data_IF_471220768374
#
_entry.id   IF_471220768374
#
_cell.length_a   1.000
_cell.length_b   1.000
_cell.length_c   1.000
_cell.angle_alpha   90.00
_cell.angle_beta   90.00
_cell.angle_gamma   90.00
#
_symmetry.space_group_name_H-M   'P 1'
#
loop_
_entity.id
_entity.type
_entity.pdbx_description
1 polymer ?
#
# COMPACT_ATOMS: atom_id res chain seq x y z
N UNK A 1 6.41 -28.51 -0.51
CA UNK A 1 6.59 -27.48 -0.97
C UNK A 1 7.09 -26.94 -1.90
N UNK A 2 6.68 -27.87 -3.13
CA UNK A 2 6.68 -26.76 -3.92
C UNK A 2 5.40 -26.22 -4.73
N UNK A 3 4.95 -27.12 -3.92
CA UNK A 3 3.22 -25.96 -4.08
C UNK A 3 2.98 -25.15 -3.48
N UNK A 4 3.57 -24.98 -2.95
CA UNK A 4 3.57 -23.99 -1.52
C UNK A 4 4.11 -22.60 -2.59
N UNK A 5 5.47 -22.80 -2.41
CA UNK A 5 6.60 -22.07 -2.85
C UNK A 5 6.43 -21.37 -4.31
N UNK A 6 5.27 -22.38 -5.59
CA UNK A 6 4.41 -21.77 -6.39
C UNK A 6 3.55 -21.18 -6.19
N UNK A 7 2.56 -21.47 -4.96
CA UNK A 7 1.19 -20.35 -4.98
C UNK A 7 2.14 -19.41 -4.21
N UNK A 8 2.93 -19.20 -3.46
CA UNK A 8 3.78 -18.21 -2.88
C UNK A 8 4.05 -16.88 -3.77
N UNK A 9 4.97 -17.98 -4.54
CA UNK A 9 5.62 -16.85 -6.21
C UNK A 9 4.55 -16.50 -6.79
N UNK A 10 3.86 -16.80 -7.15
CA UNK A 10 2.41 -16.65 -8.19
C UNK A 10 1.48 -15.43 -7.45
N UNK A 11 0.86 -15.74 -6.09
CA UNK A 11 -0.07 -15.05 -5.52
C UNK A 11 0.93 -13.84 -5.29
N UNK A 12 1.62 -13.95 -4.65
CA UNK A 12 2.54 -12.83 -4.02
C UNK A 12 3.07 -11.89 -5.08
N UNK A 13 3.72 -12.70 -6.04
CA UNK A 13 4.29 -11.49 -7.08
C UNK A 13 3.63 -11.36 -7.85
N UNK A 14 2.63 -11.84 -7.84
CA UNK A 14 1.28 -10.94 -9.07
C UNK A 14 0.53 -9.78 -8.36
N UNK A 15 0.03 -10.20 -6.98
CA UNK A 15 -0.51 -8.75 -6.06
C UNK A 15 0.45 -7.85 -5.42
N UNK A 16 1.41 -7.97 -5.66
CA UNK A 16 2.61 -6.63 -5.23
C UNK A 16 2.63 -5.52 -6.06
N UNK A 17 2.59 -6.07 -7.22
CA UNK A 17 2.70 -4.50 -8.70
C UNK A 17 1.44 -4.39 -8.62
N UNK A 18 0.69 -5.50 -8.77
CA UNK A 18 -1.18 -4.76 -8.63
C UNK A 18 -1.62 -3.60 -8.00
N UNK A 19 -1.05 -3.93 -6.52
CA UNK A 19 -1.73 -3.15 -5.33
C UNK A 19 -0.49 -1.91 -5.32
N UNK A 20 1.03 -1.69 -5.52
CA UNK A 20 1.88 -0.87 -5.43
C UNK A 20 1.96 0.21 -6.80
N UNK A 21 1.68 -0.18 -8.17
CA UNK A 21 1.16 0.46 -8.91
C UNK A 21 -0.20 1.34 -8.82
N UNK A 22 -1.19 0.72 -8.18
CA UNK A 22 -2.51 0.87 -8.56
C UNK A 22 -2.25 2.33 -6.97
N UNK A 23 -1.83 2.21 -6.05
CA UNK A 23 -1.86 3.48 -4.98
C UNK A 23 -0.83 3.67 -5.84
N UNK A 24 0.50 4.07 -6.21
CA UNK A 24 1.35 5.16 -6.54
C UNK A 24 0.45 5.90 -7.61
N UNK A 25 -0.51 5.76 -8.18
CA UNK A 25 -1.12 6.02 -9.43
C UNK A 25 -1.97 7.17 -8.41
N UNK A 26 -2.95 6.41 -8.04
CA UNK A 26 -3.94 6.93 -6.79
C UNK A 26 -3.96 8.15 -6.02
N UNK A 27 -2.81 7.89 -5.27
CA UNK A 27 -1.78 9.03 -4.92
C UNK A 27 -0.94 10.00 -5.69
N UNK A 28 -1.05 9.98 -6.80
CA UNK A 28 -0.16 11.13 -7.73
C UNK A 28 -1.16 11.48 -8.23
N UNK A 29 -2.49 10.62 -8.64
CA UNK A 29 -4.09 11.41 -9.07
C UNK A 29 -4.57 12.49 -7.57
N UNK A 30 -4.58 12.05 -6.61
CA UNK A 30 -5.08 12.90 -5.50
C UNK A 30 -4.40 14.05 -5.67
N UNK A 31 -2.97 13.97 -5.18
CA UNK A 31 -2.42 15.19 -4.94
C UNK A 31 -1.91 16.16 -6.07
N UNK A 32 -2.14 15.65 -7.37
CA UNK A 32 -1.64 16.60 -9.23
C UNK A 32 -0.27 17.04 -9.00
N UNK A 33 0.53 18.27 -9.92
CA UNK A 33 1.31 18.35 -9.78
C UNK A 33 2.46 19.07 -9.07
N UNK A 34 1.85 19.75 -8.05
CA UNK A 34 2.12 20.36 -7.43
C UNK A 34 3.06 20.35 -6.21
N UNK A 35 2.53 19.29 -5.76
CA UNK A 35 3.42 19.11 -4.57
C UNK A 35 3.89 16.94 -4.06
N UNK A 36 4.16 16.40 -5.32
CA UNK A 36 4.16 14.71 -5.14
C UNK A 36 5.35 14.29 -4.70
N UNK A 37 6.39 15.18 -4.75
CA UNK A 37 7.71 14.48 -4.56
C UNK A 37 8.05 14.28 -2.74
N UNK A 38 7.38 14.99 -1.96
CA UNK A 38 7.11 14.86 -0.44
C UNK A 38 6.60 14.18 -0.07
N UNK A 39 5.49 13.99 -0.62
CA UNK A 39 4.51 12.52 -0.29
C UNK A 39 4.66 11.75 -1.16
N UNK A 40 5.11 11.70 -2.20
CA UNK A 40 5.72 10.47 -2.52
C UNK A 40 7.24 9.55 -1.26
N UNK A 41 7.56 10.87 -0.92
CA UNK A 41 9.06 10.52 0.12
C UNK A 41 7.87 10.26 1.64
N UNK A 42 7.13 10.60 1.65
CA UNK A 42 6.46 10.31 2.93
C UNK A 42 6.11 8.86 3.03
N UNK A 43 5.19 8.60 1.92
CA UNK A 43 4.65 7.27 1.51
C UNK A 43 5.47 6.35 1.30
N UNK A 44 6.92 6.60 1.06
CA UNK A 44 8.27 5.74 0.54
C UNK A 44 8.73 5.27 2.01
N UNK A 45 8.51 6.36 2.74
CA UNK A 45 9.04 6.51 3.89
C UNK A 45 8.54 5.35 5.36
N UNK A 46 7.23 5.77 4.81
CA UNK A 46 5.74 5.09 5.96
C UNK A 46 5.87 3.47 5.11
N UNK A 47 6.04 2.86 4.05
CA UNK A 47 6.72 1.87 3.36
C UNK A 47 7.97 1.02 4.10
N UNK A 48 9.00 1.86 4.01
CA UNK A 48 10.38 1.54 4.82
C UNK A 48 10.40 1.31 5.67
N UNK A 49 9.52 2.07 6.67
CA UNK A 49 8.51 1.75 8.56
C UNK A 49 8.57 0.34 8.53
N UNK A 50 7.52 0.39 7.87
CA UNK A 50 6.49 -1.10 8.00
C UNK A 50 7.15 -1.89 7.42
N UNK A 51 8.71 -2.40 6.81
CA UNK A 51 9.68 -3.52 6.13
C UNK A 51 10.19 -3.71 7.84
N UNK A 52 11.03 -3.03 8.42
CA UNK A 52 11.14 -3.40 9.84
C UNK A 52 10.54 -3.74 11.03
N UNK A 53 9.00 -3.04 10.80
CA UNK A 53 8.57 -3.22 11.98
C UNK A 53 7.51 -4.63 11.90
N UNK A 54 7.05 -5.36 10.61
CA UNK A 54 6.76 -6.30 10.39
C UNK A 54 7.16 -7.40 10.56
N UNK A 55 8.57 -7.60 10.42
CA UNK A 55 9.18 -8.88 10.78
C UNK A 55 9.43 -9.35 12.65
N UNK A 56 9.68 -7.38 12.87
CA UNK A 56 10.53 -7.38 14.55
C UNK A 56 8.85 -8.37 14.98
N UNK A 57 7.37 -7.78 14.96
CA UNK A 57 6.14 -8.38 15.39
C UNK A 57 5.99 -9.63 15.18
N UNK A 58 6.17 -9.78 14.03
CA UNK A 58 5.98 -11.61 13.80
C UNK A 58 6.61 -12.29 14.06
N UNK A 59 8.25 -12.11 14.16
CA UNK A 59 8.87 -12.97 14.98
C UNK A 59 8.81 -12.77 16.85
N UNK A 60 8.54 -11.97 17.44
CA UNK A 60 7.87 -11.89 18.94
C UNK A 60 6.68 -12.61 19.20
N UNK A 61 5.91 -12.63 18.12
CA UNK A 61 4.54 -13.49 18.30
C UNK A 61 4.81 -14.88 17.72
N UNK A 62 5.84 -15.21 17.02
CA UNK A 62 5.96 -16.25 16.48
C UNK A 62 6.60 -17.36 17.70
N UNK A 63 7.42 -16.43 18.32
CA UNK A 63 7.85 -17.08 19.79
C UNK A 63 7.07 -17.41 20.82
N UNK A 64 5.98 -16.35 20.92
CA UNK A 64 5.41 -16.93 22.04
C UNK A 64 4.27 -17.72 21.88
N UNK A 65 3.72 -18.03 20.93
CA UNK A 65 2.21 -18.19 20.10
C UNK A 65 2.57 -19.76 19.07
N UNK A 66 3.60 -19.33 18.22
CA UNK A 66 3.75 -20.06 17.27
C UNK A 66 2.94 -19.81 15.77
N UNK A 67 2.96 -20.97 14.88
CA UNK A 67 2.96 -20.16 13.46
C UNK A 67 1.34 -19.68 13.06
N UNK A 68 0.17 -20.15 13.92
CA UNK A 68 -1.00 -20.21 13.55
C UNK A 68 -1.48 -18.86 13.81
N UNK A 69 -0.61 -17.69 14.88
CA UNK A 69 -1.39 -16.23 15.47
C UNK A 69 -1.09 -15.71 14.21
N UNK A 70 0.21 -15.92 13.82
CA UNK A 70 1.04 -14.99 12.47
C UNK A 70 -0.12 -14.77 11.53
N UNK A 71 -0.29 -16.05 11.45
CA UNK A 71 -1.77 -15.91 10.03
C UNK A 71 -3.14 -15.55 10.15
N UNK A 72 -3.30 -15.14 10.99
CA UNK A 72 -4.50 -14.69 12.00
C UNK A 72 -4.31 -13.02 11.91
N UNK A 73 -2.96 -12.68 12.05
CA UNK A 73 -2.37 -11.19 12.34
C UNK A 73 -2.67 -11.16 11.00
N UNK A 74 -2.00 -11.44 10.39
CA UNK A 74 -1.73 -11.20 8.85
C UNK A 74 -3.02 -10.99 8.27
N UNK A 75 -4.01 -11.71 8.54
CA UNK A 75 -5.52 -11.83 8.05
C UNK A 75 -5.94 -10.48 8.39
N UNK A 76 -5.83 -9.81 10.02
CA UNK A 76 -6.46 -8.69 10.44
C UNK A 76 -5.77 -7.60 9.80
N UNK A 77 -4.51 -7.29 9.50
CA UNK A 77 -4.21 -6.21 8.88
C UNK A 77 -4.57 -6.17 7.54
N UNK A 78 -4.61 -7.27 7.00
CA UNK A 78 -5.12 -7.35 4.88
C UNK A 78 -6.81 -6.48 5.42
N UNK A 79 -7.58 -7.42 6.11
CA UNK A 79 -9.39 -7.15 6.56
C UNK A 79 -8.69 -5.60 6.88
N UNK A 80 -8.23 -5.31 7.83
CA UNK A 80 -8.15 -3.60 8.49
C UNK A 80 -8.07 -2.77 7.34
N UNK A 81 -6.84 -3.14 6.41
CA UNK A 81 -6.27 -2.17 5.04
C UNK A 81 -7.70 -1.87 4.21
N UNK A 82 -8.07 -3.27 3.90
CA UNK A 82 -8.85 -3.04 3.34
C UNK A 82 -10.88 -2.79 3.63
N UNK A 83 -10.93 -2.43 4.53
CA UNK A 83 -11.98 -1.83 5.56
C UNK A 83 -11.39 -0.34 5.35
N UNK A 84 -10.77 -0.31 5.64
CA UNK A 84 -10.42 1.73 5.38
C UNK A 84 -10.22 1.96 4.08
N UNK A 85 -9.79 1.08 3.34
CA UNK A 85 -9.55 1.48 1.45
C UNK A 85 -11.01 1.63 1.34
N UNK A 86 -11.95 0.63 1.63
CA UNK A 86 -13.39 0.82 1.36
C UNK A 86 -14.36 1.75 2.54
N UNK A 87 -14.22 2.65 3.01
CA UNK A 87 -14.59 2.86 4.10
C UNK A 87 -13.91 4.74 3.52
N UNK A 88 -12.86 5.28 3.49
CA UNK A 88 -12.20 6.16 2.55
C UNK A 88 -12.17 6.17 1.18
N UNK A 89 -13.34 5.22 0.31
CA UNK A 89 -13.19 5.25 -0.89
C UNK A 89 -14.11 6.58 -1.52
N UNK A 90 -15.26 7.04 -0.68
CA UNK A 90 -15.68 8.59 -0.95
C UNK A 90 -14.27 9.62 -1.07
N UNK A 91 -13.52 10.05 -0.35
CA UNK A 91 -12.41 10.61 -0.05
C UNK A 91 -11.47 10.64 -0.76
N UNK A 92 -11.07 8.82 -1.12
CA UNK A 92 -10.32 8.79 -2.48
C UNK A 92 -10.97 8.46 -3.58
N UNK A 93 -11.65 9.10 -4.19
CA UNK A 93 -12.16 9.56 -5.20
C UNK A 93 -11.57 10.83 -5.08
N UNK A 94 -11.09 10.67 -6.46
CA UNK A 94 -10.25 12.52 -7.08
C UNK A 94 -11.01 13.22 -6.59
N UNK A 95 -10.59 14.81 -6.01
CA UNK A 95 -11.35 15.56 -6.12
C UNK A 95 -11.42 16.33 -7.83
N UNK A 96 -12.32 16.01 -8.25
CA UNK A 96 -12.83 16.71 -9.61
C UNK A 96 -12.07 17.94 -9.75
N UNK A 97 -10.88 18.15 -9.69
CA UNK A 97 -10.28 19.65 -10.53
C UNK A 97 -10.91 19.49 -11.99
N UNK A 98 -12.09 20.13 -12.13
CA UNK A 98 -12.19 20.40 -13.24
C UNK A 98 -11.48 20.67 -14.52
N UNK A 99 -11.32 20.53 -15.60
CA UNK A 99 -9.64 20.70 -16.08
C UNK A 99 -9.89 22.26 -16.82
N UNK A 100 -8.90 22.36 -16.62
CA UNK A 100 -8.23 24.01 -17.06
C UNK A 100 -6.67 24.20 -16.05
N UNK A 101 -5.63 24.46 -16.99
CA UNK A 101 -5.52 24.66 -18.02
C UNK A 101 -3.69 24.19 -19.06
N UNK A 102 -3.81 24.22 -19.99
CA UNK A 102 -3.03 24.19 -21.19
C UNK A 102 -2.52 25.32 -21.43
N UNK A 103 -1.87 25.97 -20.52
CA UNK A 103 -1.03 27.63 -21.15
C UNK A 103 -0.10 27.24 -20.74
N UNK A 104 0.63 27.52 -21.65
CA UNK A 104 2.46 27.92 -21.13
C UNK A 104 2.39 29.53 -20.98
N UNK A 105 3.10 29.04 -19.21
CA UNK A 105 3.61 30.52 -18.95
C UNK A 105 5.56 30.71 -19.36
N UNK A 106 5.61 31.40 -19.99
CA UNK A 106 6.85 31.61 -20.11
C UNK A 106 7.07 32.84 -19.31
N UNK A 107 8.12 33.00 -18.71
CA UNK A 107 8.82 33.75 -18.29
C UNK A 107 10.07 33.65 -18.31
#
# INVERSE_FOLDING_TARGET
>A
MALYLFNFAVVQGFDYPLVSASTNTLLSEILGPRKQGTIQGLFAFTGSMAQFTVPIFSTALFEHSGYKYIMVYHLVVISLAALMAYLLRKRLVPLKLSPTVGTATKS
#
